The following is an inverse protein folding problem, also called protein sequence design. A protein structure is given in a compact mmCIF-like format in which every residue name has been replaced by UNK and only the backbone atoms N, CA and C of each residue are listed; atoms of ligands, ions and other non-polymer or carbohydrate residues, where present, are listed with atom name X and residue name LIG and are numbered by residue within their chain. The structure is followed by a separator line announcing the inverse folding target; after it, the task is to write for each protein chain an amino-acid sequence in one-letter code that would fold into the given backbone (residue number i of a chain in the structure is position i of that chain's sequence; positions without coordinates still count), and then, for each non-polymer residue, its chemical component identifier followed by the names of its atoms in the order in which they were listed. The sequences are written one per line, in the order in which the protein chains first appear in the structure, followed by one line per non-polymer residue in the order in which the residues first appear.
data_IF_614715627368
#
_entry.id   IF_614715627368
#
_cell.length_a   1.000
_cell.length_b   1.000
_cell.length_c   1.000
_cell.angle_alpha   90.00
_cell.angle_beta   90.00
_cell.angle_gamma   90.00
#
_symmetry.space_group_name_H-M   'P 1'
#
loop_
_entity.id
_entity.type
_entity.pdbx_description
1 polymer ?
#
# COMPACT_ATOMS: atom_id res chain seq x y z
N UNK A 1 -12.08 -8.76 1.29
CA UNK A 1 -12.59 -9.30 0.03
C UNK A 1 -11.25 -8.62 -0.98
N UNK A 2 -10.51 -9.17 -1.53
CA UNK A 2 -9.74 -8.96 -2.60
C UNK A 2 -10.03 -7.51 -3.41
N UNK A 3 -9.21 -6.42 -3.11
CA UNK A 3 -8.91 -5.36 -3.53
C UNK A 3 -8.02 -5.04 -4.93
N UNK A 4 -9.00 -4.43 -6.20
CA UNK A 4 -8.26 -4.46 -7.41
C UNK A 4 -8.12 -3.12 -7.12
N UNK A 5 -6.54 -2.45 -7.51
CA UNK A 5 -6.46 -0.95 -7.97
C UNK A 5 -5.29 -1.19 -9.16
N UNK A 6 -4.33 0.12 -9.52
CA UNK A 6 -2.99 0.25 -10.79
C UNK A 6 -2.16 0.16 -10.05
N UNK A 7 -1.35 -0.01 -11.02
CA UNK A 7 -0.28 -0.15 -10.95
C UNK A 7 0.40 1.05 -9.76
N UNK A 8 0.24 2.38 -10.35
CA UNK A 8 0.35 3.68 -10.07
C UNK A 8 -0.06 4.74 -9.06
N UNK A 9 -1.16 3.69 -8.48
CA UNK A 9 -1.77 3.76 -6.95
C UNK A 9 -1.08 3.19 -6.12
N UNK A 10 -0.50 1.73 -6.34
CA UNK A 10 0.00 0.89 -5.51
C UNK A 10 1.70 1.84 -5.56
N UNK A 11 1.78 2.04 -6.36
CA UNK A 11 3.37 2.86 -6.21
C UNK A 11 3.60 3.80 -5.79
N UNK A 12 2.82 5.05 -5.95
CA UNK A 12 2.26 6.13 -4.90
C UNK A 12 2.02 5.97 -3.58
N UNK A 13 1.57 4.43 -2.68
CA UNK A 13 1.15 4.21 -1.96
C UNK A 13 2.87 3.78 -1.12
N UNK A 14 3.02 3.31 -1.67
CA UNK A 14 4.68 2.56 -1.40
C UNK A 14 5.56 3.77 -0.87
N UNK A 15 5.66 4.86 -2.20
CA UNK A 15 6.33 5.79 -2.06
C UNK A 15 6.30 7.19 -0.68
N UNK A 16 4.68 6.83 -0.43
CA UNK A 16 4.29 7.96 0.52
C UNK A 16 4.90 7.89 1.62
N UNK A 17 5.95 8.32 2.27
CA UNK A 17 6.78 9.00 3.49
C UNK A 17 5.61 9.58 4.47
N UNK A 18 4.60 9.44 4.47
CA UNK A 18 3.30 10.27 5.57
C UNK A 18 2.92 8.64 5.84
N UNK A 19 2.74 7.16 5.53
CA UNK A 19 2.77 6.46 5.80
C UNK A 19 3.54 5.47 6.60
N UNK A 20 4.93 5.18 5.62
CA UNK A 20 5.84 4.49 6.26
C UNK A 20 6.84 5.11 6.72
N UNK A 21 7.20 6.20 7.42
CA UNK A 21 8.18 6.85 8.03
C UNK A 21 7.46 7.60 9.21
N UNK A 22 7.63 7.61 10.59
CA UNK A 22 7.66 8.61 11.56
C UNK A 22 7.85 9.85 11.40
N UNK A 23 7.40 10.61 12.40
CA UNK A 23 8.06 11.88 12.48
C UNK A 23 9.40 12.24 12.82
N UNK A 24 10.07 11.39 13.00
CA UNK A 24 11.52 11.13 13.30
C UNK A 24 12.06 10.72 11.95
N UNK A 25 11.37 10.56 10.88
CA UNK A 25 12.03 9.93 9.69
C UNK A 25 12.77 8.15 10.09
N UNK A 26 12.04 7.75 11.30
CA UNK A 26 12.15 6.31 10.84
C UNK A 26 11.18 5.16 10.64
N UNK A 27 11.48 3.90 9.87
CA UNK A 27 10.32 3.36 9.37
C UNK A 27 9.29 3.17 10.64
N UNK A 28 7.79 3.54 10.25
CA UNK A 28 6.74 3.40 10.89
C UNK A 28 6.12 1.80 11.46
N UNK A 29 6.05 1.84 9.93
CA UNK A 29 5.48 0.30 9.90
C UNK A 29 5.92 -0.31 8.62
N UNK A 30 5.93 -1.77 8.73
CA UNK A 30 6.15 -2.79 7.17
C UNK A 30 4.89 -3.72 7.23
N UNK A 31 5.08 -4.44 6.38
CA UNK A 31 4.12 -5.48 5.27
C UNK A 31 4.20 -6.82 5.44
N UNK A 32 4.07 -8.15 5.98
CA UNK A 32 4.09 -9.03 6.25
C UNK A 32 3.02 -10.14 5.38
N UNK A 33 3.23 -10.91 4.81
CA UNK A 33 2.61 -12.45 4.41
C UNK A 33 1.48 -11.23 3.02
N UNK A 34 2.35 -10.84 2.64
CA UNK A 34 1.92 -10.11 1.20
C UNK A 34 1.67 -10.98 -0.28
N UNK A 35 0.57 -10.36 -0.95
CA UNK A 35 0.52 -11.65 -2.07
C UNK A 35 -0.72 -10.44 -2.53
N UNK A 36 -0.08 -10.60 -4.00
CA UNK A 36 -0.49 -9.51 -4.92
C UNK A 36 -0.40 -10.46 -6.20
N UNK A 37 -1.54 -10.08 -7.04
CA UNK A 37 -1.79 -10.71 -8.53
C UNK A 37 -1.38 -9.15 -9.35
N UNK A 38 -0.43 -9.09 -10.73
CA UNK A 38 -0.20 -8.02 -11.52
C UNK A 38 -1.02 -8.89 -13.10
N UNK A 39 -1.61 -8.08 -14.08
CA UNK A 39 -2.21 -8.77 -14.56
C UNK A 39 -2.56 -10.14 -14.81
N UNK A 40 -3.16 -10.48 -13.62
CA UNK A 40 -3.32 -12.00 -13.15
C UNK A 40 -2.24 -13.22 -13.09
N UNK A 41 -0.87 -12.82 -13.06
CA UNK A 41 0.37 -13.14 -12.38
C UNK A 41 0.12 -12.98 -11.00
N UNK A 42 0.90 -14.02 -10.47
CA UNK A 42 0.75 -14.01 -8.86
C UNK A 42 2.31 -13.18 -9.06
N UNK A 43 2.53 -12.33 -7.89
CA UNK A 43 4.03 -12.05 -7.33
C UNK A 43 4.05 -12.31 -6.09
N UNK A 44 5.33 -12.31 -5.33
CA UNK A 44 5.94 -13.24 -4.32
C UNK A 44 6.33 -12.14 -3.58
N UNK A 45 7.12 -11.18 -4.37
CA UNK A 45 8.01 -9.68 -3.94
C UNK A 45 7.67 -8.54 -3.86
N UNK A 46 7.59 -7.80 -2.87
CA UNK A 46 7.51 -6.32 -2.55
C UNK A 46 8.85 -5.90 -3.69
N UNK A 47 10.32 -6.12 -3.92
CA UNK A 47 10.80 -5.68 -5.03
C UNK A 47 10.32 -5.57 -5.89
N UNK A 48 9.24 -6.01 -6.71
CA UNK A 48 9.18 -5.66 -7.63
C UNK A 48 8.32 -4.91 -8.04
N UNK A 49 7.32 -3.88 -6.71
CA UNK A 49 6.43 -2.92 -7.03
C UNK A 49 6.62 -1.99 -7.98
N UNK A 50 8.15 -1.46 -7.77
CA UNK A 50 8.92 0.13 -8.19
C UNK A 50 8.72 -0.59 -9.87
N UNK A 51 8.72 -1.42 -10.37
CA UNK A 51 8.83 -2.02 -11.80
C UNK A 51 7.61 -2.11 -12.44
N UNK A 52 6.57 -1.51 -11.68
CA UNK A 52 5.00 -1.62 -12.33
C UNK A 52 4.50 -0.89 -13.18
N UNK A 53 4.15 -1.34 -14.31
CA UNK A 53 3.56 -0.06 -15.26
C UNK A 53 2.15 0.64 -14.39
N UNK A 54 2.13 1.90 -14.85
CA UNK A 54 1.37 2.75 -14.50
C UNK A 54 -0.48 2.14 -14.47
N UNK A 55 -0.72 1.50 -15.57
CA UNK A 55 -2.03 0.82 -15.85
C UNK A 55 -2.35 -0.58 -15.62
N UNK A 56 -0.69 -1.55 -14.58
CA UNK A 56 -1.25 -2.67 -14.61
C UNK A 56 -2.17 -2.58 -13.85
N UNK A 57 -2.99 -3.88 -13.91
CA UNK A 57 -4.03 -4.11 -12.98
C UNK A 57 -3.54 -4.97 -12.05
N UNK A 58 -3.94 -4.17 -10.44
CA UNK A 58 -3.35 -5.02 -9.83
C UNK A 58 -3.95 -5.80 -8.29
N UNK A 59 -4.13 -6.89 -8.14
CA UNK A 59 -4.89 -7.37 -7.00
C UNK A 59 -4.54 -7.72 -5.96
N UNK A 60 -4.25 -6.99 -4.72
CA UNK A 60 -4.33 -7.37 -3.32
C UNK A 60 -5.16 -8.63 -2.78
N UNK A 61 -4.55 -9.69 -2.76
CA UNK A 61 -4.73 -11.07 -2.21
C UNK A 61 -4.69 -11.17 -0.64
N UNK A 62 -3.59 -10.65 -0.36
CA UNK A 62 -3.13 -11.00 1.25
C UNK A 62 -2.57 -9.33 1.68
N UNK A 63 -2.22 -9.48 2.81
CA UNK A 63 -0.95 -8.71 3.66
C UNK A 63 -1.21 -7.78 4.78
N UNK A 64 -0.68 -8.02 5.45
CA UNK A 64 -0.89 -7.42 7.05
C UNK A 64 0.48 -6.53 7.55
N UNK A 65 -0.12 -5.21 7.36
CA UNK A 65 0.72 -4.00 8.33
C UNK A 65 0.75 -3.94 9.73
N UNK A 66 2.43 -4.03 9.81
CA UNK A 66 2.56 -4.28 11.24
C UNK A 66 3.09 -3.02 12.40
N UNK A 67 3.28 -2.07 13.22
CA UNK A 67 3.93 -1.26 13.47
C UNK A 67 5.07 -1.60 14.70
N UNK A 68 6.51 -0.94 13.98
CA UNK A 68 7.76 -1.07 14.41
C UNK A 68 7.93 -0.07 16.05
N UNK A 69 6.59 0.09 16.26
CA UNK A 69 6.51 0.80 17.77
C UNK A 69 6.58 0.18 18.75
N UNK A 70 4.99 -0.80 18.36
CA UNK A 70 4.20 -1.72 19.61
C UNK A 70 5.38 -3.56 19.10
N UNK A 71 5.08 -3.35 17.79
CA UNK A 71 5.07 -4.92 16.91
C UNK A 71 3.94 -5.45 16.79
N UNK A 72 2.77 -5.28 16.87
CA UNK A 72 1.43 -5.12 16.82
C UNK A 72 0.73 -5.09 15.37
N UNK A 73 -0.19 -6.12 15.08
CA UNK A 73 -1.16 -5.95 14.28
C UNK A 73 -1.87 -4.51 13.96
N UNK A 74 -1.66 -3.51 12.73
CA UNK A 74 -2.17 -2.08 12.59
C UNK A 74 -3.42 -2.38 11.87
N UNK A 75 -3.05 -2.80 10.45
CA UNK A 75 -4.44 -3.60 9.69
C UNK A 75 -4.38 -4.73 8.54
N UNK A 76 -5.08 -5.05 7.91
CA UNK A 76 -4.81 -5.94 6.28
C UNK A 76 -4.29 -4.71 5.21
N UNK A 77 -3.28 -5.00 4.49
CA UNK A 77 -3.07 -4.31 3.62
C UNK A 77 -4.02 -4.04 3.07
N UNK A 78 -5.28 -4.27 2.67
CA UNK A 78 -6.26 -3.70 1.22
C UNK A 78 -7.09 -2.82 2.53
N UNK A 79 -7.02 -2.87 3.83
CA UNK A 79 -8.04 -1.87 4.16
C UNK A 79 -7.15 -0.72 4.70
N UNK A 80 -6.10 -1.42 4.73
CA UNK A 80 -5.20 0.36 4.95
C UNK A 80 -5.02 1.02 3.49
N UNK A 81 -4.91 0.57 2.57
CA UNK A 81 -4.32 0.76 1.20
C UNK A 81 -5.85 1.74 0.68
N UNK A 82 -6.92 0.96 1.25
CA UNK A 82 -8.28 1.72 0.93
C UNK A 82 -7.94 3.15 1.54
N UNK A 83 -8.35 3.06 3.03
CA UNK A 83 -8.22 4.38 3.43
C UNK A 83 -7.28 5.22 3.35
N UNK A 84 -5.78 4.71 2.78
CA UNK A 84 -4.96 5.83 2.00
C UNK A 84 -5.44 6.31 1.22
N UNK A 85 -6.03 5.89 -0.09
CA UNK A 85 -6.63 5.93 -1.54
C UNK A 85 -7.71 7.11 -1.24
N UNK A 86 -8.83 6.95 -0.49
CA UNK A 86 -9.39 7.59 0.39
C UNK A 86 -9.12 8.85 0.52
N UNK A 87 -8.17 9.19 1.66
CA UNK A 87 -7.25 10.25 1.97
C UNK A 87 -6.93 11.06 0.59
N UNK A 88 -6.67 10.57 -0.35
CA UNK A 88 -5.35 10.80 -1.44
C UNK A 88 -6.70 11.78 -1.98
N UNK A 89 -7.95 11.13 -2.52
CA UNK A 89 -8.73 11.52 -3.25
C UNK A 89 -9.17 12.63 -2.51
N UNK A 90 -9.73 12.64 -1.13
CA UNK A 90 -10.52 13.39 -0.08
C UNK A 90 -9.36 15.01 -0.32
N UNK A 91 -8.09 14.58 -0.17
CA UNK A 91 -6.99 15.58 0.53
C UNK A 91 -6.92 16.50 -1.25
N UNK A 92 -7.54 16.34 -2.56
CA UNK A 92 -7.61 16.93 -3.57
C UNK A 92 -9.14 17.81 -3.72
N UNK A 93 -9.73 17.42 -2.27
CA UNK A 93 -11.32 18.43 -2.40
C UNK A 93 -11.16 19.44 -0.51
N UNK A 94 -10.33 19.86 -0.55
CA UNK A 94 -10.01 21.01 -0.36
C UNK A 94 -10.37 22.46 -0.98
N UNK A 95 -11.09 22.31 -1.26
CA UNK A 95 -11.83 23.63 -2.08
C UNK A 95 -12.02 24.24 -1.33
N UNK A 96 -11.02 25.57 -2.16
CA UNK A 96 -11.37 27.47 -1.36
C UNK A 96 -11.32 27.43 -0.29
#
# INVERSE_FOLDING_TARGET
MPMQTNGLALKSFYADSRIWSGKDGKPLYWIDDLSLTVNGMEILEDSFIPTLGDNDVVQILNGVIYSYEDLGQVSTFADYFKRWQFRCIDGQRQIV
#
